data_IF_579223263784
#
_entry.id   IF_579223263784
#
_cell.length_a   1.000
_cell.length_b   1.000
_cell.length_c   1.000
_cell.angle_alpha   90.00
_cell.angle_beta   90.00
_cell.angle_gamma   90.00
#
_symmetry.space_group_name_H-M   'P 1'
#
loop_
_entity.id
_entity.type
_entity.pdbx_description
1 polymer ?
#
# COMPACT_ATOMS: atom_id res chain seq x y z
N UNK A 1 7.38 -21.18 3.04
CA UNK A 1 6.86 -19.95 3.70
C UNK A 1 5.27 -20.10 2.64
N UNK A 2 4.46 -19.71 3.31
CA UNK A 2 3.15 -19.94 2.56
C UNK A 2 2.77 -18.35 2.06
N UNK A 3 3.16 -18.15 0.69
CA UNK A 3 2.71 -16.57 0.20
C UNK A 3 4.16 -15.53 0.34
N UNK A 4 3.93 -14.99 -0.21
CA UNK A 4 5.21 -13.37 -0.02
C UNK A 4 4.74 -12.69 -0.08
N UNK A 5 3.55 -12.03 -0.05
CA UNK A 5 2.72 -10.74 0.23
C UNK A 5 1.25 -11.07 1.04
N UNK A 6 0.95 -9.96 1.99
CA UNK A 6 -0.04 -9.71 2.52
C UNK A 6 -1.25 -8.75 1.88
N UNK A 7 -2.70 -8.74 1.68
CA UNK A 7 -3.28 -7.39 1.45
C UNK A 7 -4.04 -7.18 2.30
N UNK A 8 -3.49 -5.85 3.02
CA UNK A 8 -4.11 -4.90 3.80
C UNK A 8 -5.14 -4.42 3.85
N UNK A 9 -5.98 -4.33 4.42
CA UNK A 9 -7.74 -3.72 4.56
C UNK A 9 -7.39 -3.76 6.04
N UNK A 10 -7.55 -2.32 6.40
CA UNK A 10 -7.13 -2.01 7.45
C UNK A 10 -8.38 -1.76 8.50
N UNK A 11 -9.61 -1.69 7.77
CA UNK A 11 -10.85 -2.00 8.27
C UNK A 11 -11.51 -3.67 8.60
N UNK A 12 -10.03 -4.85 8.48
CA UNK A 12 -10.15 -6.02 9.04
C UNK A 12 -9.88 -6.16 10.29
N UNK A 13 -9.02 -5.69 10.94
CA UNK A 13 -8.31 -5.30 11.97
C UNK A 13 -8.59 -4.81 13.02
N UNK A 14 -9.35 -3.48 13.07
CA UNK A 14 -10.20 -3.04 13.89
C UNK A 14 -9.49 -1.37 14.00
N UNK A 15 -8.22 -1.35 14.37
CA UNK A 15 -7.44 -0.22 14.41
C UNK A 15 -6.26 0.07 13.62
N UNK A 16 -6.13 1.52 13.49
CA UNK A 16 -5.17 2.03 12.71
C UNK A 16 -3.60 1.37 13.32
N UNK A 17 -3.71 1.56 14.55
CA UNK A 17 -2.20 0.65 15.53
C UNK A 17 -1.98 -0.37 14.82
N UNK A 18 -3.00 -1.26 14.82
CA UNK A 18 -2.58 -3.10 14.47
C UNK A 18 -2.76 -3.15 13.60
N UNK A 19 -3.41 -2.01 12.48
CA UNK A 19 -3.05 -2.23 10.63
C UNK A 19 -1.44 -2.10 10.42
N UNK A 20 -0.86 -0.76 11.27
CA UNK A 20 0.67 -0.58 11.42
C UNK A 20 1.73 -1.56 11.95
N UNK A 21 0.79 -2.59 12.90
CA UNK A 21 1.55 -4.00 13.34
C UNK A 21 1.94 -4.29 12.16
N UNK A 22 0.62 -5.03 11.52
CA UNK A 22 0.36 -5.96 10.57
C UNK A 22 1.43 -5.58 9.30
N UNK A 23 1.36 -4.33 9.24
CA UNK A 23 2.45 -3.98 8.04
C UNK A 23 3.93 -4.27 8.25
N UNK A 24 4.16 -3.77 9.34
CA UNK A 24 5.80 -4.09 10.05
C UNK A 24 5.90 -5.32 9.76
N UNK A 25 5.20 -6.04 10.61
CA UNK A 25 5.51 -7.61 10.63
C UNK A 25 5.81 -7.98 9.41
N UNK A 26 4.94 -8.15 8.23
CA UNK A 26 5.25 -8.28 6.99
C UNK A 26 6.55 -8.00 6.45
N UNK A 27 6.43 -6.70 6.08
CA UNK A 27 7.98 -6.03 5.79
C UNK A 27 9.14 -6.53 6.62
N UNK A 28 8.94 -6.65 8.15
CA UNK A 28 10.05 -7.63 9.01
C UNK A 28 10.20 -8.82 7.94
N UNK A 29 9.44 -9.79 8.16
CA UNK A 29 9.34 -10.84 7.38
C UNK A 29 9.71 -11.02 6.04
N UNK A 30 9.82 -9.98 5.31
CA UNK A 30 10.50 -9.81 3.89
C UNK A 30 9.31 -9.94 3.03
N UNK A 31 8.17 -10.06 3.33
CA UNK A 31 7.00 -10.03 2.77
C UNK A 31 6.35 -8.03 2.02
N UNK A 32 5.70 -8.28 0.84
CA UNK A 32 5.08 -7.34 0.26
C UNK A 32 3.98 -6.93 1.51
N UNK A 33 4.08 -5.85 1.20
CA UNK A 33 2.09 -5.00 2.26
C UNK A 33 1.27 -4.57 0.99
N UNK A 34 0.69 -5.25 0.56
CA UNK A 34 -0.22 -4.23 -0.13
C UNK A 34 -1.64 -3.62 -0.11
N UNK A 35 -1.64 -2.54 0.28
CA UNK A 35 -2.94 -1.65 1.09
C UNK A 35 -4.02 -1.52 0.06
N UNK A 36 -4.96 -1.96 0.37
CA UNK A 36 -6.44 -2.23 -0.41
C UNK A 36 -7.62 -1.42 -0.15
N UNK A 37 -7.87 -1.12 -0.66
CA UNK A 37 -9.88 -0.56 -0.54
C UNK A 37 -10.69 -2.00 -0.49
N UNK A 38 -12.02 -2.08 0.13
CA UNK A 38 -13.46 -3.04 -0.47
C UNK A 38 -13.86 -2.58 -1.03
N UNK A 39 -14.99 -3.69 -1.68
CA UNK A 39 -15.89 -3.48 -2.49
C UNK A 39 -16.72 -2.71 -2.59
N UNK A 40 -17.44 -2.04 -0.79
CA UNK A 40 -17.93 -0.96 -0.55
C UNK A 40 -16.86 0.31 -0.25
N UNK A 41 -17.00 1.36 -0.98
CA UNK A 41 -15.66 2.17 -0.11
C UNK A 41 -16.62 3.51 -0.07
N UNK A 42 -16.13 4.26 0.14
CA UNK A 42 -16.75 5.79 0.68
C UNK A 42 -15.21 7.25 -0.30
N UNK A 43 -15.74 8.42 -0.19
CA UNK A 43 -14.92 9.34 -0.62
C UNK A 43 -14.03 9.65 0.20
N UNK A 44 -13.50 9.14 1.80
CA UNK A 44 -12.46 8.81 2.00
C UNK A 44 -10.92 8.07 1.61
N UNK A 45 -9.80 8.83 2.04
CA UNK A 45 -8.90 9.22 1.44
C UNK A 45 -7.22 8.53 2.35
N UNK A 46 -8.22 7.83 2.94
CA UNK A 46 -7.16 7.43 4.13
C UNK A 46 -5.88 6.67 3.43
N UNK A 47 -6.50 5.51 2.78
CA UNK A 47 -5.53 4.55 2.64
C UNK A 47 -4.65 4.93 1.30
N UNK A 48 -4.67 5.95 1.12
CA UNK A 48 -3.54 6.33 0.05
C UNK A 48 -2.64 7.06 1.00
N UNK A 49 -2.62 8.02 1.90
CA UNK A 49 -1.87 8.46 3.01
C UNK A 49 -1.12 7.33 3.41
N UNK A 50 -2.13 6.22 3.95
CA UNK A 50 -1.26 5.07 4.67
C UNK A 50 -0.21 4.21 4.11
N UNK A 51 -0.70 4.48 2.50
CA UNK A 51 0.40 3.70 1.53
C UNK A 51 1.72 3.94 1.71
N UNK A 52 1.80 5.58 1.69
CA UNK A 52 3.07 6.33 1.55
C UNK A 52 3.39 6.26 3.27
N UNK A 53 2.94 6.26 3.83
CA UNK A 53 3.51 6.46 5.28
C UNK A 53 4.02 5.35 5.90
N UNK A 54 3.83 4.11 5.16
CA UNK A 54 4.14 3.08 5.42
C UNK A 54 5.24 2.62 4.40
N UNK A 55 5.92 3.23 3.62
CA UNK A 55 6.11 3.00 2.29
C UNK A 55 6.10 1.52 1.83
N UNK A 56 4.60 1.40 1.59
CA UNK A 56 4.47 -0.11 1.26
C UNK A 56 4.74 -0.32 0.10
N UNK A 57 4.73 1.00 -0.77
CA UNK A 57 5.40 0.76 -2.15
C UNK A 57 3.84 0.24 -3.45
N UNK A 58 3.00 -0.55 -2.78
CA UNK A 58 1.81 -0.71 -3.26
C UNK A 58 0.73 -0.24 -3.08
N UNK A 59 -0.56 -0.26 -3.63
CA UNK A 59 -1.92 0.02 -3.07
C UNK A 59 -2.87 -0.82 -4.33
N UNK A 60 -3.82 -0.90 -3.89
CA UNK A 60 -5.01 -1.58 -4.71
C UNK A 60 -5.99 -0.86 -4.31
N UNK A 61 -6.41 -0.24 -5.27
CA UNK A 61 -7.82 1.02 -4.74
C UNK A 61 -8.62 1.14 -5.83
N UNK A 62 -8.56 -0.05 -7.50
CA UNK A 62 -9.82 -0.39 -7.83
C UNK A 62 -9.49 0.37 -9.01
N UNK A 63 -10.34 0.59 -10.51
CA UNK A 63 -10.36 0.71 -11.52
C UNK A 63 -10.44 2.29 -11.60
N UNK A 64 -10.07 3.09 -12.89
CA UNK A 64 -10.19 4.47 -12.89
C UNK A 64 -11.10 5.27 -13.26
N UNK A 65 -12.22 4.47 -12.91
CA UNK A 65 -13.89 4.70 -12.71
C UNK A 65 -14.46 4.83 -11.42
N UNK A 66 -15.76 5.60 -11.05
CA UNK A 66 -16.43 5.88 -9.99
C UNK A 66 -15.13 6.78 -8.82
N UNK A 67 -16.42 7.51 -8.12
CA UNK A 67 -15.34 9.01 -7.64
C UNK A 67 -14.60 8.03 -6.22
N UNK A 68 -15.38 7.48 -5.55
CA UNK A 68 -14.78 6.29 -4.49
C UNK A 68 -13.37 5.57 -4.94
N UNK A 69 -13.03 5.68 -5.77
CA UNK A 69 -11.68 5.30 -6.32
C UNK A 69 -10.71 6.32 -6.94
N UNK A 70 -11.03 6.98 -7.88
CA UNK A 70 -10.24 8.11 -8.10
C UNK A 70 -10.29 8.96 -6.97
N UNK A 71 -10.74 9.52 -5.89
CA UNK A 71 -10.56 10.31 -5.47
C UNK A 71 -9.44 9.78 -4.10
N UNK A 72 -9.20 8.41 -4.20
CA UNK A 72 -7.81 8.00 -3.63
C UNK A 72 -6.69 7.91 -4.50
N UNK A 73 -6.66 8.28 -6.09
CA UNK A 73 -5.88 8.37 -7.07
C UNK A 73 -5.30 10.16 -6.94
N UNK A 74 -6.05 10.64 -7.10
CA UNK A 74 -6.32 12.08 -6.64
C UNK A 74 -5.49 12.86 -5.03
N UNK A 75 -5.31 11.72 -4.29
CA UNK A 75 -4.97 11.83 -2.91
C UNK A 75 -3.29 11.56 -2.97
N UNK A 76 -3.31 10.43 -4.16
CA UNK A 76 -1.83 10.05 -3.96
C UNK A 76 -0.96 11.16 -5.02
N UNK A 77 -1.72 11.75 -5.98
CA UNK A 77 -0.68 12.81 -6.80
C UNK A 77 -0.87 14.10 -5.95
N UNK A 78 -1.74 14.79 -5.10
CA UNK A 78 -1.44 15.51 -4.02
C UNK A 78 -0.21 15.50 -3.15
N UNK A 79 0.10 14.08 -2.95
CA UNK A 79 1.12 13.64 -1.93
C UNK A 79 2.15 13.82 -2.52
N UNK A 80 2.35 13.21 -3.89
CA UNK A 80 3.71 13.45 -4.45
C UNK A 80 3.53 15.31 -5.10
N UNK A 81 2.79 15.61 -4.98
CA UNK A 81 2.83 17.51 -5.53
C UNK A 81 3.43 17.83 -3.97
N UNK A 82 3.45 17.58 -2.87
CA UNK A 82 3.66 17.77 -1.60
C UNK A 82 5.33 17.44 -1.03
N UNK A 83 5.60 16.82 -2.43
CA UNK A 83 7.15 15.61 -1.69
C UNK A 83 7.84 15.79 -2.89
N UNK A 84 8.11 16.83 -3.77
CA UNK A 84 8.57 17.60 -4.61
C UNK A 84 10.47 16.54 -4.70
N UNK A 85 10.77 15.51 -5.78
CA UNK A 85 11.83 14.95 -5.44
C UNK A 85 12.27 14.01 -4.04
N UNK A 86 10.96 13.78 -3.45
CA UNK A 86 11.26 13.25 -2.30
C UNK A 86 10.66 11.95 -1.97
N UNK A 87 9.63 11.63 -2.76
CA UNK A 87 9.10 10.23 -3.15
C UNK A 87 9.05 9.76 -4.43
N UNK A 88 10.03 9.03 -4.45
CA UNK A 88 10.76 8.18 -5.75
C UNK A 88 9.45 6.87 -5.65
N UNK A 89 9.03 6.88 -7.02
CA UNK A 89 8.33 6.06 -7.56
C UNK A 89 9.24 4.88 -8.38
N UNK A 90 9.46 3.74 -7.44
CA UNK A 90 9.89 2.76 -8.15
C UNK A 90 9.16 1.67 -8.29
N UNK A 91 8.77 1.42 -9.41
CA UNK A 91 7.65 0.00 -9.87
C UNK A 91 8.49 -1.04 -9.61
N UNK A 92 9.65 -1.09 -10.72
CA UNK A 92 10.29 -2.17 -11.22
C UNK A 92 11.25 -2.36 -9.92
N UNK A 93 11.00 -1.94 -9.03
CA UNK A 93 12.25 -2.66 -7.62
C UNK A 93 11.70 -3.28 -6.98
N UNK A 94 10.16 -3.33 -6.47
CA UNK A 94 9.32 -4.07 -6.17
C UNK A 94 9.24 -4.99 -7.18
N UNK A 95 8.96 -5.25 -8.00
CA UNK A 95 8.91 -6.53 -8.51
C UNK A 95 9.94 -7.41 -9.01
N UNK A 96 10.90 -6.45 -8.90
CA UNK A 96 12.57 -7.69 -8.92
C UNK A 96 12.60 -8.08 -7.76
N UNK A 97 12.02 -8.60 -6.71
CA UNK A 97 12.39 -8.98 -5.47
C UNK A 97 11.86 -10.67 -5.58
N UNK A 98 11.89 -11.44 -6.93
CA UNK A 98 11.02 -12.42 -7.24
C UNK A 98 12.17 -13.21 -8.24
N UNK A 99 13.17 -13.29 -7.92
CA UNK A 99 13.80 -14.60 -8.87
C UNK A 99 14.64 -15.18 -8.23
N UNK A 100 15.04 -14.99 -6.85
CA UNK A 100 15.99 -15.39 -6.04
C UNK A 100 16.34 -16.03 -4.48
N UNK A 101 15.80 -17.35 -4.09
CA UNK A 101 16.22 -17.30 -2.68
C UNK A 101 17.60 -17.52 -2.58
N UNK A 102 17.77 -17.08 -1.31
CA UNK A 102 19.40 -17.10 -0.65
C UNK A 102 19.77 -15.77 -0.67
N UNK A 103 20.40 -14.66 0.90
CA UNK A 103 20.63 -14.91 1.79
C UNK A 103 20.15 -13.88 2.32
N UNK A 104 20.77 -14.17 4.13
CA UNK A 104 21.22 -13.78 5.26
C UNK A 104 21.47 -12.21 4.86
#
# INVERSE_FOLDING_TARGET
GIGNSILIKFNQIGSLSETLDAIRMAQAAGYTAVISHRSGETEDTTIADLAVATRAGQIKTGSLCRSDRVGKYNRLLRIEEALPGQAPYSAESLLKRRCCGGAA
#
